data_IF_684049190108
#
_entry.id   IF_684049190108
#
_cell.length_a   1.000
_cell.length_b   1.000
_cell.length_c   1.000
_cell.angle_alpha   90.00
_cell.angle_beta   90.00
_cell.angle_gamma   90.00
#
_symmetry.space_group_name_H-M   'P 1'
#
loop_
_entity.id
_entity.type
_entity.pdbx_description
1 polymer ?
#
# COMPACT_ATOMS: atom_id res chain seq x y z
N UNK A 1 9.62 13.01 30.21
CA UNK A 1 8.19 12.91 29.75
C UNK A 1 8.87 12.96 27.82
N UNK A 2 9.31 11.37 27.58
CA UNK A 2 9.61 11.42 25.95
C UNK A 2 8.28 11.87 25.22
N UNK A 3 8.28 12.97 23.95
CA UNK A 3 7.30 12.97 23.41
C UNK A 3 7.05 11.62 22.55
N UNK A 4 6.36 11.06 22.96
CA UNK A 4 5.65 9.99 21.85
C UNK A 4 5.20 10.34 20.72
N UNK A 5 6.23 10.36 19.18
CA UNK A 5 5.57 10.87 18.38
C UNK A 5 4.56 9.97 17.63
N UNK A 6 4.20 10.07 15.98
CA UNK A 6 3.52 9.28 15.14
C UNK A 6 4.51 8.54 14.46
N UNK A 7 4.95 7.02 15.31
CA UNK A 7 5.90 6.43 14.74
C UNK A 7 6.22 6.39 12.81
N UNK A 8 4.65 6.27 12.33
CA UNK A 8 5.15 6.23 11.01
C UNK A 8 4.80 7.50 10.56
N UNK A 9 3.97 8.44 10.47
CA UNK A 9 3.92 9.68 9.96
C UNK A 9 5.55 10.11 10.06
N UNK A 10 6.18 10.50 11.63
CA UNK A 10 7.51 11.10 11.58
C UNK A 10 8.38 10.53 11.09
N UNK A 11 8.53 8.88 10.45
CA UNK A 11 9.42 8.49 9.64
C UNK A 11 9.15 8.65 7.80
N UNK A 12 7.81 8.67 7.63
CA UNK A 12 7.74 9.09 6.38
C UNK A 12 7.13 10.33 5.68
N UNK A 13 6.79 11.34 6.34
CA UNK A 13 6.30 12.63 5.81
C UNK A 13 6.65 13.60 6.59
N UNK A 14 7.38 13.30 7.75
CA UNK A 14 7.60 14.96 8.65
C UNK A 14 9.02 15.20 8.22
N UNK A 15 9.85 14.12 7.70
CA UNK A 15 11.28 14.58 7.33
C UNK A 15 10.94 15.60 5.98
N UNK A 16 10.47 15.35 4.96
CA UNK A 16 9.75 15.80 4.03
C UNK A 16 8.89 17.65 3.85
N UNK A 17 8.70 17.78 5.23
CA UNK A 17 8.05 19.13 5.36
C UNK A 17 8.74 20.17 4.82
N UNK A 18 10.06 20.64 4.61
CA UNK A 18 10.77 21.56 3.49
C UNK A 18 11.41 20.91 2.57
N UNK A 19 11.09 19.48 2.18
CA UNK A 19 12.02 18.96 0.64
C UNK A 19 11.19 19.67 -0.69
N UNK A 20 12.07 20.37 -1.06
CA UNK A 20 11.26 20.54 -2.24
C UNK A 20 11.51 19.73 -3.88
N UNK A 21 12.28 18.61 -3.62
CA UNK A 21 11.96 17.45 -4.74
C UNK A 21 11.24 17.10 -5.34
N UNK A 22 10.82 16.69 -6.09
CA UNK A 22 9.24 15.95 -6.83
C UNK A 22 9.25 14.96 -5.92
N UNK A 23 8.09 15.03 -5.44
CA UNK A 23 7.53 13.88 -5.27
C UNK A 23 6.58 12.58 -5.78
N UNK A 24 5.22 13.30 -6.71
CA UNK A 24 4.44 12.86 -7.24
C UNK A 24 5.01 13.88 -8.67
N UNK A 25 4.95 13.29 -9.53
CA UNK A 25 5.05 13.63 -11.27
C UNK A 25 3.73 12.73 -11.88
N UNK A 26 2.81 13.40 -12.52
CA UNK A 26 1.83 13.44 -13.09
C UNK A 26 2.14 13.17 -14.64
N UNK A 27 1.57 12.29 -15.57
CA UNK A 27 1.71 12.61 -16.67
C UNK A 27 1.18 13.71 -17.85
N UNK A 28 0.45 14.56 -17.10
CA UNK A 28 -0.04 15.81 -17.64
C UNK A 28 0.95 16.80 -17.59
N UNK A 29 1.73 16.47 -16.71
CA UNK A 29 3.29 17.25 -16.63
C UNK A 29 2.94 18.34 -14.93
N UNK A 30 1.96 17.74 -14.03
CA UNK A 30 2.05 18.35 -13.25
C UNK A 30 2.79 17.74 -11.92
N UNK A 31 3.64 18.90 -11.72
CA UNK A 31 4.78 17.30 -10.55
C UNK A 31 4.16 18.42 -8.89
N UNK A 32 4.19 17.37 -7.63
CA UNK A 32 4.21 18.00 -6.71
C UNK A 32 5.38 17.56 -6.02
N UNK A 33 5.76 19.02 -5.31
CA UNK A 33 7.29 18.69 -4.73
C UNK A 33 6.60 18.08 -2.94
N UNK A 34 7.67 17.17 -2.63
CA UNK A 34 7.75 16.38 -1.26
C UNK A 34 6.76 17.80 0.21
N UNK A 35 7.65 19.16 -0.03
CA UNK A 35 7.22 19.94 1.24
C UNK A 35 5.60 20.47 0.69
N UNK A 36 5.29 20.30 -0.68
CA UNK A 36 3.66 20.72 -1.26
C UNK A 36 2.84 19.60 -0.73
N UNK A 37 3.39 18.48 -1.18
CA UNK A 37 2.68 17.60 -0.50
C UNK A 37 1.90 16.93 0.72
N UNK A 38 2.97 17.23 2.35
CA UNK A 38 3.05 17.23 3.22
C UNK A 38 2.45 18.62 4.14
N UNK A 39 1.92 20.05 2.92
CA UNK A 39 0.98 20.71 3.49
C UNK A 39 -0.08 20.75 2.83
N UNK A 40 0.06 19.48 1.94
CA UNK A 40 -1.99 19.48 1.81
C UNK A 40 -2.12 18.88 2.66
N UNK A 41 -1.75 17.46 3.15
CA UNK A 41 -1.54 16.65 4.23
C UNK A 41 -2.17 17.31 5.88
N UNK A 42 -1.87 18.30 5.74
CA UNK A 42 -1.88 18.62 7.06
C UNK A 42 -2.96 19.48 6.80
N UNK A 43 -3.27 20.33 6.06
CA UNK A 43 -4.51 21.25 5.96
C UNK A 43 -5.65 19.80 5.54
N UNK A 44 -5.55 18.85 5.15
CA UNK A 44 -6.33 17.76 4.97
C UNK A 44 -7.07 17.36 6.35
N UNK A 45 -5.94 16.99 6.95
CA UNK A 45 -5.83 16.83 8.55
C UNK A 45 -6.76 17.75 9.45
N UNK A 46 -6.77 19.37 9.08
CA UNK A 46 -7.93 20.08 9.21
C UNK A 46 -9.37 19.99 9.06
N UNK A 47 -9.23 19.33 8.28
CA UNK A 47 -10.77 19.05 7.29
C UNK A 47 -11.52 17.71 8.47
N UNK A 48 -10.54 16.70 8.64
CA UNK A 48 -11.03 15.85 9.33
C UNK A 48 -11.01 16.02 10.40
N UNK A 49 -10.31 16.77 10.93
CA UNK A 49 -10.31 17.00 12.86
C UNK A 49 -11.97 17.73 12.67
N UNK A 50 -12.29 18.64 11.58
CA UNK A 50 -13.17 19.70 11.71
C UNK A 50 -14.95 18.78 11.55
N UNK A 51 -14.55 17.38 11.29
CA UNK A 51 -15.39 16.81 10.85
C UNK A 51 -15.70 15.76 12.06
N UNK A 52 -14.96 15.90 12.98
CA UNK A 52 -14.87 15.20 14.25
C UNK A 52 -14.28 13.86 14.38
N UNK A 53 -12.75 13.46 13.53
CA UNK A 53 -12.27 12.61 13.44
C UNK A 53 -11.85 12.80 14.64
N UNK A 54 -11.34 11.54 15.57
CA UNK A 54 -10.28 11.35 16.98
C UNK A 54 -9.11 10.59 15.94
N UNK A 55 -8.15 10.21 17.05
CA UNK A 55 -7.29 8.88 17.02
C UNK A 55 -8.06 7.60 17.75
N UNK A 56 -7.44 6.61 16.17
CA UNK A 56 -8.41 5.60 16.61
C UNK A 56 -9.69 5.33 15.68
N UNK A 57 -10.29 6.17 15.11
CA UNK A 57 -11.45 6.21 14.28
C UNK A 57 -11.02 5.93 12.73
N UNK A 58 -12.10 4.89 12.21
CA UNK A 58 -12.18 4.40 10.84
C UNK A 58 -12.39 5.07 9.94
N UNK A 59 -11.57 5.64 8.90
CA UNK A 59 -11.90 6.22 7.62
C UNK A 59 -11.70 5.24 6.41
N UNK A 60 -12.96 5.17 5.92
CA UNK A 60 -13.60 4.38 5.25
C UNK A 60 -13.53 5.19 3.94
N UNK A 61 -12.91 4.68 2.76
CA UNK A 61 -11.87 5.43 1.57
C UNK A 61 -12.86 4.15 0.08
N UNK A 62 -13.70 4.87 -0.82
CA UNK A 62 -13.94 4.45 -1.64
C UNK A 62 -13.86 5.48 -2.90
N UNK A 63 -12.84 5.78 -2.93
CA UNK A 63 -12.09 6.89 -3.82
C UNK A 63 -11.62 6.92 -4.80
N UNK A 64 -11.75 7.41 -6.19
CA UNK A 64 -10.47 6.65 -7.01
C UNK A 64 -9.39 7.35 -6.72
N UNK A 65 -8.15 6.55 -7.43
CA UNK A 65 -6.57 7.01 -7.55
C UNK A 65 -6.35 8.68 -7.87
N UNK A 66 -6.16 9.39 -7.28
CA UNK A 66 -5.51 10.57 -6.83
C UNK A 66 -4.45 11.18 -6.26
N UNK A 67 -3.97 11.94 -6.25
CA UNK A 67 -2.92 12.75 -5.69
C UNK A 67 -3.40 13.22 -4.46
N UNK A 68 -4.68 13.67 -3.96
CA UNK A 68 -5.74 13.63 -3.15
C UNK A 68 -6.11 12.45 -2.13
N UNK A 69 -5.96 11.80 -2.81
CA UNK A 69 -6.14 10.09 -2.09
C UNK A 69 -4.97 9.68 -1.16
N UNK A 70 -3.69 9.81 -1.74
CA UNK A 70 -2.58 9.60 -1.13
C UNK A 70 -2.38 10.64 0.00
N UNK A 71 -2.59 11.69 -0.10
CA UNK A 71 -2.65 13.09 1.00
C UNK A 71 -3.81 12.60 2.25
N UNK A 72 -4.71 12.44 1.81
CA UNK A 72 -6.11 11.45 2.70
C UNK A 72 -5.00 10.64 3.67
N UNK A 73 -5.09 9.91 2.85
CA UNK A 73 -3.87 8.68 3.74
C UNK A 73 -2.42 9.44 4.35
N UNK A 74 -2.06 10.28 4.31
CA UNK A 74 -0.82 10.95 5.25
C UNK A 74 -1.43 11.74 5.92
N UNK A 75 -3.30 12.13 5.89
CA UNK A 75 -3.61 13.22 6.87
C UNK A 75 -4.23 12.24 7.97
N UNK A 76 -4.72 10.93 7.31
CA UNK A 76 -5.32 10.01 8.72
C UNK A 76 -4.31 9.53 9.26
N UNK A 77 -2.80 9.38 9.21
CA UNK A 77 -1.87 9.19 9.73
C UNK A 77 -1.71 10.16 10.78
N UNK A 78 -1.69 11.44 10.41
CA UNK A 78 -1.75 12.98 11.14
C UNK A 78 -2.45 12.99 12.21
N UNK A 79 -3.59 12.52 11.89
CA UNK A 79 -4.56 12.71 13.17
C UNK A 79 -4.72 11.52 13.94
N UNK A 80 -3.54 10.48 13.56
CA UNK A 80 -3.78 9.28 14.19
C UNK A 80 -5.27 8.56 14.00
N UNK A 81 -6.07 8.51 13.41
CA UNK A 81 -7.07 7.78 12.86
C UNK A 81 -6.19 6.99 11.45
N UNK A 82 -7.17 5.36 11.67
CA UNK A 82 -7.34 4.52 10.77
C UNK A 82 -7.58 4.52 9.39
N UNK A 83 -6.61 4.37 8.77
CA UNK A 83 -6.86 4.58 7.27
C UNK A 83 -7.61 3.42 6.55
N UNK A 84 -8.92 2.76 5.94
CA UNK A 84 -9.42 1.75 5.29
C UNK A 84 -9.67 2.19 4.28
N UNK A 85 -8.89 1.88 3.09
CA UNK A 85 -9.19 2.37 1.74
C UNK A 85 -9.85 0.73 1.46
N UNK A 86 -10.93 1.25 0.31
CA UNK A 86 -11.60 0.34 -0.46
C UNK A 86 -11.41 0.22 -1.98
N UNK A 87 -11.72 -1.14 -2.66
CA UNK A 87 -11.70 -1.49 -4.20
C UNK A 87 -12.90 -0.28 -4.89
N UNK A 88 -12.48 0.75 -5.84
CA UNK A 88 -13.93 1.44 -6.27
C UNK A 88 -14.84 0.93 -7.16
N UNK A 89 -14.38 -0.71 -7.69
CA UNK A 89 -15.59 -1.80 -8.11
C UNK A 89 -16.52 -2.49 -7.12
N UNK A 90 -16.40 -1.90 -5.72
CA UNK A 90 -17.35 -3.05 -5.08
C UNK A 90 -18.64 -1.99 -4.89
N UNK A 91 -19.52 -2.64 -4.60
CA UNK A 91 -21.00 -2.57 -4.71
C UNK A 91 -21.49 -2.05 -3.51
N UNK A 92 -22.67 -1.63 -3.62
CA UNK A 92 -23.24 -0.59 -2.29
C UNK A 92 -23.20 -1.90 -1.35
N UNK A 93 -23.58 -2.92 -1.42
CA UNK A 93 -24.03 -4.06 -0.43
C UNK A 93 -22.59 -4.76 0.33
N UNK A 94 -21.47 -4.84 -0.87
CA UNK A 94 -20.04 -4.92 -0.37
C UNK A 94 -19.59 -3.69 0.79
N UNK A 95 -19.59 -2.52 0.47
CA UNK A 95 -19.80 -1.30 1.08
C UNK A 95 -20.28 -1.29 2.20
N UNK A 96 -21.47 -1.63 2.60
CA UNK A 96 -22.27 -1.71 3.57
C UNK A 96 -21.84 -2.70 4.78
N UNK A 97 -21.22 -4.11 4.30
CA UNK A 97 -20.93 -5.13 5.05
C UNK A 97 -19.25 -4.22 5.51
N UNK A 98 -18.41 -3.68 4.87
CA UNK A 98 -17.57 -3.34 5.30
C UNK A 98 -17.81 -2.00 6.88
N UNK A 99 -18.58 -1.10 6.14
CA UNK A 99 -18.78 -0.29 6.84
C UNK A 99 -19.92 -0.55 8.10
N UNK A 100 -20.02 -1.26 7.92
CA UNK A 100 -21.18 -2.25 8.92
C UNK A 100 -19.89 -2.87 10.34
N UNK A 101 -19.12 -3.53 9.73
CA UNK A 101 -17.59 -4.34 10.51
C UNK A 101 -16.88 -3.31 10.98
N UNK A 102 -16.74 -2.30 10.30
CA UNK A 102 -15.47 -1.33 10.51
C UNK A 102 -15.94 -0.28 11.50
N UNK A 103 -17.36 0.11 11.51
CA UNK A 103 -18.16 1.11 11.91
C UNK A 103 -17.06 2.55 11.90
N UNK A 104 -17.04 2.91 10.68
CA UNK A 104 -15.80 4.62 10.27
C UNK A 104 -16.80 5.62 11.08
N UNK A 105 -15.86 6.32 11.22
CA UNK A 105 -16.16 7.79 11.72
C UNK A 105 -16.72 8.85 10.47
N UNK A 106 -15.81 8.87 9.34
CA UNK A 106 -16.12 9.36 8.43
C UNK A 106 -15.91 7.93 6.89
N UNK A 107 -16.93 8.85 6.30
CA UNK A 107 -17.00 7.77 4.55
C UNK A 107 -16.68 8.89 3.70
N UNK A 108 -15.22 8.51 2.86
CA UNK A 108 -15.43 9.12 1.55
C UNK A 108 -15.89 8.45 0.43
N UNK A 109 -16.21 8.99 -0.39
CA UNK A 109 -16.74 8.45 -1.49
C UNK A 109 -16.54 9.37 -3.22
N UNK A 110 -17.44 9.09 -4.28
CA UNK A 110 -17.36 9.93 -5.00
C UNK A 110 -18.28 10.76 -5.23
N UNK A 111 -18.44 11.74 -6.12
CA UNK A 111 -20.02 12.56 -6.10
C UNK A 111 -20.60 11.48 -6.75
N UNK A 112 -20.64 10.70 -7.68
CA UNK A 112 -21.08 9.78 -8.36
C UNK A 112 -21.70 8.80 -7.41
N UNK A 113 -20.99 8.12 -6.45
CA UNK A 113 -21.09 7.36 -5.65
C UNK A 113 -22.14 7.89 -4.38
N UNK A 114 -22.67 8.98 -4.02
CA UNK A 114 -22.84 9.92 -3.05
C UNK A 114 -24.25 9.29 -3.05
N UNK A 115 -25.27 8.91 -3.66
CA UNK A 115 -26.74 8.35 -3.55
C UNK A 115 -26.49 7.28 -3.03
N UNK A 116 -25.67 6.19 -3.19
CA UNK A 116 -25.77 4.91 -2.75
C UNK A 116 -24.91 4.82 -1.50
N UNK A 117 -23.95 5.91 -0.66
CA UNK A 117 -23.22 5.85 0.32
C UNK A 117 -24.20 6.60 1.06
N UNK A 118 -24.66 7.34 0.99
CA UNK A 118 -25.44 8.64 1.95
C UNK A 118 -26.32 7.53 2.89
N UNK A 119 -27.20 6.11 2.04
CA UNK A 119 -27.86 5.62 3.38
C UNK A 119 -26.61 4.65 4.48
N UNK A 120 -25.72 4.37 3.81
CA UNK A 120 -24.79 3.66 4.61
C UNK A 120 -24.10 4.10 5.59
N UNK A 121 -23.86 5.60 4.87
CA UNK A 121 -23.30 6.51 6.09
C UNK A 121 -23.99 6.90 7.54
N UNK A 122 -25.63 7.10 7.02
CA UNK A 122 -26.23 7.25 7.64
C UNK A 122 -26.53 6.33 8.60
N UNK A 123 -26.86 4.80 8.15
CA UNK A 123 -26.78 3.79 8.95
C UNK A 123 -26.04 3.37 10.14
N UNK A 124 -24.68 3.62 9.81
CA UNK A 124 -23.61 3.39 10.89
C UNK A 124 -23.24 4.83 11.61
N UNK A 125 -23.69 6.25 11.34
CA UNK A 125 -23.39 6.79 11.81
C UNK A 125 -21.87 7.67 11.38
N UNK A 126 -21.65 7.80 10.23
CA UNK A 126 -20.42 8.55 9.80
C UNK A 126 -21.03 9.37 9.02
N UNK A 127 -20.02 10.60 8.97
CA UNK A 127 -19.95 11.93 7.89
C UNK A 127 -19.41 10.96 6.61
N UNK A 128 -20.86 11.95 5.39
CA UNK A 128 -19.93 11.12 4.02
C UNK A 128 -19.31 12.51 3.40
N UNK A 129 -18.15 12.50 3.23
CA UNK A 129 -17.79 13.24 2.45
C UNK A 129 -17.45 13.09 1.01
N UNK A 130 -16.70 13.83 0.21
CA UNK A 130 -16.20 13.60 -1.39
C UNK A 130 -15.02 13.46 -2.13
N UNK A 131 -14.40 12.53 -2.80
CA UNK A 131 -13.13 12.69 -3.67
C UNK A 131 -13.52 12.55 -4.76
N UNK A 132 -13.00 12.92 -5.39
CA UNK A 132 -13.16 12.98 -7.01
C UNK A 132 -12.02 12.67 -7.66
N UNK A 133 -11.80 12.53 -9.16
CA UNK A 133 -10.53 11.53 -9.62
C UNK A 133 -10.13 12.55 -10.33
N UNK A 134 -10.52 14.03 -10.36
CA UNK A 134 -9.90 15.31 -10.84
C UNK A 134 -9.34 15.72 -9.33
N UNK A 135 -9.30 15.38 -8.02
CA UNK A 135 -9.34 16.15 -6.54
C UNK A 135 -9.93 16.99 -6.25
N UNK A 136 -11.52 16.85 -7.10
CA UNK A 136 -12.32 18.05 -6.50
C UNK A 136 -13.35 16.92 -5.05
N UNK A 137 -14.32 17.38 -4.73
CA UNK A 137 -15.14 17.37 -4.16
C UNK A 137 -15.44 17.79 -2.56
N UNK A 138 -16.12 17.38 -1.77
CA UNK A 138 -16.67 18.03 -0.58
C UNK A 138 -15.07 18.08 0.49
N UNK A 139 -14.54 16.83 0.48
CA UNK A 139 -13.42 16.85 1.01
C UNK A 139 -12.45 18.23 0.92
N UNK A 140 -12.43 18.58 -0.21
CA UNK A 140 -11.52 19.74 -0.66
C UNK A 140 -11.83 20.51 -0.99
N UNK A 141 -13.25 21.30 -0.67
CA UNK A 141 -13.87 22.57 -0.40
C UNK A 141 -13.21 23.42 0.10
N UNK A 142 -12.78 23.05 1.53
CA UNK A 142 -12.06 24.32 2.51
C UNK A 142 -10.99 23.89 2.97
N UNK A 143 -10.02 23.13 2.09
CA UNK A 143 -8.56 22.74 2.31
C UNK A 143 -7.80 23.80 2.37
N UNK A 144 -7.85 24.39 1.01
CA UNK A 144 -7.03 25.74 1.14
C UNK A 144 -7.04 26.74 2.03
N UNK A 145 -8.23 26.89 2.84
CA UNK A 145 -8.42 27.69 3.81
C UNK A 145 -7.74 27.42 5.10
N UNK A 146 -6.99 26.27 4.74
CA UNK A 146 -6.50 25.29 6.39
C UNK A 146 -5.42 25.40 6.48
N UNK A 147 -4.38 26.06 7.62
CA UNK A 147 -3.42 25.81 8.17
C UNK A 147 -2.23 24.83 7.22
N UNK A 148 -1.02 25.29 6.87
CA UNK A 148 -0.37 24.08 5.74
C UNK A 148 0.68 23.44 6.86
N UNK A 149 -0.19 23.11 8.48
CA UNK A 149 0.55 22.54 9.64
C UNK A 149 -0.26 21.98 10.08
N UNK A 150 0.34 21.01 11.11
CA UNK A 150 -0.75 20.49 11.97
C UNK A 150 -0.27 19.54 13.10
N UNK A 151 -1.31 20.20 13.90
CA UNK A 151 -0.08 19.40 15.86
C UNK A 151 -0.32 17.61 15.67
N UNK A 152 0.73 16.44 14.90
CA UNK A 152 0.28 15.44 14.82
C UNK A 152 0.45 15.13 15.91
N UNK A 153 -0.53 13.52 15.91
CA UNK A 153 -1.44 13.18 17.07
C UNK A 153 -0.10 11.90 17.57
N UNK A 154 -0.25 11.79 18.57
CA UNK A 154 0.95 10.84 19.21
C UNK A 154 0.39 9.52 18.80
N UNK A 155 1.42 8.26 18.06
CA UNK A 155 1.24 7.14 18.36
C UNK A 155 2.03 6.14 18.21
N UNK A 156 2.25 5.13 18.89
CA UNK A 156 3.14 4.23 19.22
C UNK A 156 3.41 2.51 18.17
N UNK A 157 4.02 2.30 18.39
CA UNK A 157 4.58 0.99 17.36
C UNK A 157 2.81 0.69 17.23
N UNK A 158 2.00 -0.39 18.23
CA UNK A 158 0.83 -1.46 18.22
C UNK A 158 0.37 -0.82 17.65
N UNK A 159 -0.07 0.73 18.32
CA UNK A 159 -1.05 1.80 17.53
C UNK A 159 -1.18 1.26 15.95
N UNK A 160 -3.14 1.23 15.71
CA UNK A 160 -3.34 0.96 14.42
C UNK A 160 -3.03 1.95 13.09
N UNK A 161 -2.22 2.10 12.39
CA UNK A 161 -2.21 2.67 11.02
C UNK A 161 -3.15 2.62 10.45
N UNK A 162 -3.87 1.44 10.06
CA UNK A 162 -4.76 1.05 8.73
C UNK A 162 -5.73 -0.26 9.25
N UNK A 163 -6.99 -0.35 8.39
CA UNK A 163 -7.43 -1.84 8.55
C UNK A 163 -7.38 -1.85 6.55
N UNK A 164 -6.80 -3.11 6.72
CA UNK A 164 -7.12 -3.47 4.84
C UNK A 164 -7.97 -5.14 4.54
N UNK A 165 -8.75 -5.00 4.26
CA UNK A 165 -10.04 -5.85 3.98
C UNK A 165 -9.25 -7.03 2.88
N UNK A 166 -9.26 -8.36 3.76
CA UNK A 166 -8.86 -9.50 2.67
C UNK A 166 -9.93 -9.86 1.52
N UNK A 167 -9.12 -10.24 0.53
CA UNK A 167 -10.01 -10.47 -1.46
C UNK A 167 -11.40 -11.46 -0.81
N UNK A 168 -11.22 -12.37 0.60
CA UNK A 168 -12.50 -13.07 0.38
C UNK A 168 -12.49 -14.78 -0.17
N UNK A 169 -11.48 -14.95 -0.58
CA UNK A 169 -11.24 -15.81 -1.49
C UNK A 169 -11.66 -17.14 -0.73
N UNK A 170 -11.45 -17.19 0.42
CA UNK A 170 -12.19 -18.80 1.22
C UNK A 170 -13.76 -18.21 2.19
N UNK A 171 -14.27 -17.05 2.68
CA UNK A 171 -15.00 -16.93 2.40
C UNK A 171 -15.40 -15.02 3.01
N UNK A 172 -15.78 -14.49 3.80
CA UNK A 172 -16.22 -13.12 3.85
C UNK A 172 -14.46 -12.42 4.36
N UNK A 173 -14.11 -11.35 3.08
CA UNK A 173 -13.48 -10.61 3.65
C UNK A 173 -12.97 -9.97 4.71
N UNK A 174 -11.80 -10.36 5.84
CA UNK A 174 -11.40 -10.32 7.10
C UNK A 174 -10.81 -8.74 7.26
N UNK A 175 -10.64 -7.49 8.07
CA UNK A 175 -10.13 -6.42 8.19
C UNK A 175 -8.86 -6.43 9.24
N UNK A 176 -8.02 -6.70 8.00
CA UNK A 176 -6.10 -7.17 8.54
C UNK A 176 -5.99 -5.85 9.28
N UNK A 177 -5.65 -5.73 10.43
CA UNK A 177 -5.02 -5.02 11.34
C UNK A 177 -4.03 -4.31 11.66
N UNK A 178 -3.51 -3.45 10.79
CA UNK A 178 -2.26 -3.30 10.53
C UNK A 178 -1.74 -2.05 11.76
N UNK A 179 -0.58 -2.33 12.10
CA UNK A 179 -0.28 -1.45 12.88
C UNK A 179 1.27 -0.24 12.57
N UNK A 180 1.42 0.90 13.30
CA UNK A 180 2.05 1.70 12.33
C UNK A 180 3.66 0.94 12.52
N UNK A 181 4.05 0.39 13.08
CA UNK A 181 5.16 -0.79 13.10
C UNK A 181 5.30 -1.71 11.64
N UNK A 182 4.16 -2.48 11.72
CA UNK A 182 3.71 -3.67 10.83
C UNK A 182 4.29 -2.50 9.55
N UNK A 183 3.48 -1.35 9.18
CA UNK A 183 3.82 -0.79 7.77
C UNK A 183 5.27 -0.17 7.87
N UNK A 184 5.83 0.40 8.68
CA UNK A 184 7.21 0.75 8.84
C UNK A 184 8.16 -0.04 8.74
N UNK A 185 7.94 -1.18 9.36
CA UNK A 185 9.33 -2.18 9.37
C UNK A 185 9.50 -2.95 8.13
N UNK A 186 8.14 -3.06 7.70
CA UNK A 186 8.50 -3.57 6.26
C UNK A 186 9.22 -2.55 5.08
N UNK A 187 8.56 -1.20 5.18
CA UNK A 187 9.28 -0.28 4.11
C UNK A 187 10.05 -0.38 4.49
N UNK A 188 11.00 0.01 5.70
CA UNK A 188 12.41 0.02 6.19
C UNK A 188 13.25 -1.45 5.53
N UNK A 189 12.67 -2.36 5.80
CA UNK A 189 13.40 -3.54 4.77
C UNK A 189 13.39 -3.90 3.33
N UNK A 190 12.57 -3.04 2.66
CA UNK A 190 12.37 -3.01 1.13
C UNK A 190 13.92 -2.29 0.96
N UNK A 191 13.43 -0.68 1.32
CA UNK A 191 14.11 0.31 1.15
C UNK A 191 15.69 -0.46 0.90
N UNK A 192 16.07 -0.99 2.13
CA UNK A 192 17.27 -1.73 2.12
C UNK A 192 17.53 -2.62 0.93
N UNK A 193 16.93 -3.66 0.66
CA UNK A 193 16.81 -4.73 -0.08
C UNK A 193 17.03 -4.73 -1.02
N UNK A 194 16.06 -4.16 -1.49
CA UNK A 194 15.80 -3.35 -2.89
C UNK A 194 16.78 -2.27 -3.47
N UNK A 195 17.69 -1.68 -2.54
CA UNK A 195 18.42 -0.22 -3.28
C UNK A 195 17.66 0.82 -3.27
N UNK A 196 16.62 1.31 -3.03
CA UNK A 196 15.38 2.22 -3.21
C UNK A 196 16.19 3.52 -2.77
N UNK A 197 16.76 5.18 -3.43
CA UNK A 197 16.94 5.73 -3.28
C UNK A 197 16.22 7.15 -3.70
N UNK A 198 16.62 8.46 -3.10
CA UNK A 198 15.99 9.50 -3.66
C UNK A 198 16.31 9.72 -5.24
N UNK A 199 17.69 9.24 -6.33
CA UNK A 199 17.30 8.78 -7.59
C UNK A 199 16.54 8.19 -8.20
N UNK A 200 15.35 7.66 -7.62
CA UNK A 200 14.83 6.46 -8.23
C UNK A 200 13.61 7.36 -8.68
N UNK A 201 12.99 6.46 -9.57
CA UNK A 201 11.50 7.37 -10.20
C UNK A 201 11.03 5.91 -10.47
N UNK A 202 9.82 5.67 -9.74
CA UNK A 202 8.76 5.12 -9.52
C UNK A 202 7.62 4.74 -10.51
N UNK A 203 7.78 4.08 -11.46
CA UNK A 203 6.36 4.19 -12.48
C UNK A 203 5.19 3.26 -11.62
N UNK A 204 4.36 4.39 -10.96
CA UNK A 204 3.37 3.34 -10.67
C UNK A 204 1.82 3.59 -10.82
N UNK A 205 1.51 2.38 -11.39
CA UNK A 205 0.46 2.11 -12.09
C UNK A 205 -0.46 1.27 -11.15
N UNK A 206 -0.44 0.76 -10.01
CA UNK A 206 -0.94 -0.16 -8.92
C UNK A 206 -1.85 0.72 -8.63
N UNK A 207 -3.11 0.04 -8.67
CA UNK A 207 -4.37 0.31 -7.29
C UNK A 207 -3.81 0.85 -5.76
N UNK A 208 -3.88 1.57 -5.06
CA UNK A 208 -3.77 2.20 -4.12
C UNK A 208 -4.92 2.07 -2.78
N UNK A 209 -5.80 1.16 -3.23
CA UNK A 209 -6.45 0.34 -2.21
C UNK A 209 -5.95 -1.12 -1.81
N UNK A 210 -5.15 -1.32 -2.29
CA UNK A 210 -4.44 -2.92 -1.63
C UNK A 210 -2.89 -2.68 -1.63
N UNK A 211 -2.19 -3.27 -0.22
CA UNK A 211 -0.98 -3.40 0.09
C UNK A 211 0.20 -2.95 -0.63
N UNK A 212 0.37 -3.76 -2.19
CA UNK A 212 1.33 -3.50 -3.11
C UNK A 212 1.18 -1.68 -3.50
N UNK A 213 0.25 -1.00 -3.76
CA UNK A 213 0.25 0.06 -3.95
C UNK A 213 0.11 0.49 -3.55
N UNK A 214 -0.60 0.60 -2.13
CA UNK A 214 -0.33 1.71 -1.19
C UNK A 214 0.66 1.65 -0.14
N UNK A 215 1.07 0.42 0.11
CA UNK A 215 2.19 0.41 1.48
C UNK A 215 3.52 0.20 0.45
N UNK A 216 3.45 -0.91 -0.25
CA UNK A 216 4.91 -0.99 -0.76
C UNK A 216 5.51 -0.28 -1.50
N UNK A 217 4.75 0.38 -2.59
CA UNK A 217 5.64 1.29 -3.56
C UNK A 217 5.46 2.96 -2.53
N UNK A 218 4.16 3.33 -2.32
CA UNK A 218 4.49 4.91 -1.70
C UNK A 218 5.04 4.44 -0.19
N UNK A 219 5.14 3.82 0.29
CA UNK A 219 5.96 4.17 1.79
C UNK A 219 7.52 3.89 1.81
N UNK A 220 7.77 2.77 0.77
CA UNK A 220 9.38 2.76 -0.07
C UNK A 220 9.57 3.95 -0.37
N UNK A 221 9.07 4.59 -1.35
CA UNK A 221 9.33 5.72 -1.92
C UNK A 221 9.49 7.06 -1.02
N UNK A 222 8.67 7.25 -0.19
CA UNK A 222 8.83 8.36 0.71
C UNK A 222 9.92 7.69 1.76
N UNK A 223 10.48 7.05 2.32
CA UNK A 223 11.07 6.55 3.53
C UNK A 223 12.37 6.96 2.39
N UNK A 224 12.96 6.68 1.05
CA UNK A 224 13.77 6.76 0.20
C UNK A 224 13.96 8.40 -0.33
N UNK A 225 13.02 9.03 -0.13
CA UNK A 225 12.75 10.47 -1.07
C UNK A 225 12.86 10.26 -2.48
N UNK A 226 12.20 8.82 -3.20
CA UNK A 226 12.21 8.96 -4.68
C UNK A 226 10.96 9.25 -5.63
N UNK A 227 11.22 9.66 -6.30
CA UNK A 227 10.12 10.33 -7.54
C UNK A 227 8.93 8.89 -7.80
N UNK A 228 7.89 9.20 -7.68
CA UNK A 228 6.35 8.31 -7.96
C UNK A 228 6.14 9.14 -9.52
N UNK A 229 6.33 8.43 -10.24
CA UNK A 229 5.39 8.81 -11.78
C UNK A 229 3.65 7.78 -11.65
N UNK A 230 3.02 9.14 -11.28
CA UNK A 230 2.03 8.38 -10.44
C UNK A 230 0.79 8.76 -11.89
N UNK A 231 0.73 7.24 -12.30
CA UNK A 231 -0.40 6.93 -13.24
C UNK A 231 -1.72 6.71 -12.44
N UNK A 232 -3.08 7.12 -12.92
CA UNK A 232 -4.29 7.17 -12.23
C UNK A 232 -5.12 5.67 -12.24
N UNK A 233 -4.16 4.50 -13.82
CA UNK A 233 -4.66 3.52 -13.81
C UNK A 233 -3.59 2.50 -14.49
N UNK A 234 -3.78 1.21 -14.69
CA UNK A 234 -2.64 0.64 -15.45
C UNK A 234 -3.56 1.17 -16.89
N UNK A 235 -2.42 2.02 -17.88
CA UNK A 235 -2.74 2.31 -19.51
C UNK A 235 -1.19 1.82 -19.72
N UNK A 236 -1.38 0.86 -20.94
CA UNK A 236 -0.24 0.61 -21.70
C UNK A 236 0.52 1.30 -22.47
N UNK A 237 -0.22 2.51 -23.07
CA UNK A 237 0.43 3.52 -23.99
C UNK A 237 0.81 4.75 -22.89
N UNK A 238 0.77 5.25 -21.88
CA UNK A 238 0.89 5.77 -20.83
C UNK A 238 2.57 5.11 -19.84
N UNK A 239 1.98 3.86 -19.68
CA UNK A 239 3.22 3.40 -19.42
C UNK A 239 3.94 3.47 -20.07
N UNK A 240 4.13 2.81 -21.25
CA UNK A 240 5.49 3.05 -22.22
C UNK A 240 6.05 4.71 -22.89
N UNK A 241 4.87 5.46 -22.50
CA UNK A 241 5.12 7.19 -22.63
C UNK A 241 6.32 7.37 -21.57
N UNK A 242 6.25 6.70 -20.30
CA UNK A 242 7.24 7.01 -18.86
C UNK A 242 8.24 5.86 -18.79
N UNK A 243 8.06 4.88 -19.12
CA UNK A 243 9.16 3.73 -19.01
C UNK A 243 10.59 4.31 -19.30
N UNK A 244 11.03 5.02 -20.24
CA UNK A 244 12.34 5.73 -20.73
C UNK A 244 13.08 6.37 -19.59
N UNK A 245 11.96 7.06 -18.48
CA UNK A 245 12.46 7.95 -18.03
C UNK A 245 11.82 7.71 -16.35
N UNK A 246 11.65 6.23 -16.20
CA UNK A 246 11.76 5.57 -14.96
C UNK A 246 12.79 4.75 -14.48
N UNK A 247 12.71 4.23 -13.26
CA UNK A 247 13.85 3.41 -12.91
C UNK A 247 13.72 1.94 -12.31
N UNK A 248 12.18 1.91 -11.83
CA UNK A 248 11.70 0.91 -11.00
C UNK A 248 9.76 0.99 -11.74
N UNK A 249 9.92 -0.16 -12.03
CA UNK A 249 8.65 -0.42 -12.28
C UNK A 249 7.78 -1.69 -10.93
N UNK A 250 6.88 -1.48 -10.00
CA UNK A 250 6.27 -2.45 -9.09
C UNK A 250 5.14 -2.74 -10.18
N UNK A 251 5.07 -4.40 -10.67
CA UNK A 251 4.02 -4.64 -11.24
C UNK A 251 3.51 -6.00 -10.72
N UNK A 252 1.94 -6.55 -11.30
CA UNK A 252 1.59 -7.39 -10.97
C UNK A 252 2.09 -8.44 -12.26
N UNK A 253 1.74 -9.85 -12.07
CA UNK A 253 2.11 -10.54 -13.28
C UNK A 253 1.74 -10.30 -14.75
N UNK A 254 0.35 -9.69 -14.36
CA UNK A 254 -0.21 -9.33 -15.92
C UNK A 254 0.18 -8.07 -16.27
N UNK A 255 1.19 -7.07 -15.73
CA UNK A 255 1.81 -6.08 -16.34
C UNK A 255 2.54 -6.28 -17.59
N UNK A 256 3.42 -7.65 -16.74
CA UNK A 256 4.56 -8.37 -17.67
C UNK A 256 4.36 -8.88 -18.63
N UNK A 257 3.17 -9.67 -18.62
CA UNK A 257 2.36 -10.28 -19.80
C UNK A 257 1.58 -9.84 -20.53
N UNK A 258 1.34 -8.14 -20.34
CA UNK A 258 0.80 -7.36 -21.35
C UNK A 258 2.27 -6.38 -22.05
N UNK A 259 3.21 -6.19 -21.35
CA UNK A 259 4.35 -5.82 -21.46
C UNK A 259 5.30 -6.16 -22.95
N UNK A 260 5.00 -7.84 -22.51
CA UNK A 260 5.74 -8.84 -23.58
C UNK A 260 4.84 -8.94 -24.36
N UNK A 261 3.39 -8.87 -24.72
CA UNK A 261 2.94 -8.59 -25.78
C UNK A 261 2.75 -7.32 -26.46
N UNK A 262 3.57 -6.75 -26.96
CA UNK A 262 3.45 -5.05 -27.09
C UNK A 262 4.92 -4.68 -27.85
N UNK A 263 5.01 -4.97 -29.24
CA UNK A 263 5.99 -4.77 -30.02
C UNK A 263 6.67 -3.77 -29.43
N UNK A 264 6.48 -2.75 -28.82
CA UNK A 264 7.00 -1.30 -28.59
C UNK A 264 8.68 -1.88 -27.15
N UNK A 265 8.23 -2.81 -26.61
CA UNK A 265 8.55 -3.45 -25.47
C UNK A 265 10.32 -4.04 -26.24
N UNK A 266 11.43 -3.36 -26.03
CA UNK A 266 12.73 -3.20 -26.38
C UNK A 266 13.68 -3.38 -24.94
N UNK A 267 15.33 -3.53 -25.30
CA UNK A 267 16.75 -3.42 -24.35
C UNK A 267 16.27 -1.65 -24.32
N UNK A 268 15.81 -1.19 -25.33
CA UNK A 268 16.32 0.15 -25.58
C UNK A 268 15.10 1.21 -24.75
N UNK A 269 14.02 0.90 -24.57
CA UNK A 269 13.18 1.65 -24.19
C UNK A 269 13.32 1.38 -22.38
N UNK A 270 13.79 0.33 -22.17
CA UNK A 270 13.97 0.01 -20.28
C UNK A 270 15.76 0.19 -20.56
N UNK A 271 16.38 1.22 -21.02
CA UNK A 271 17.89 1.18 -20.78
C UNK A 271 18.08 2.28 -19.62
N UNK A 272 17.10 2.81 -19.05
CA UNK A 272 17.46 3.78 -17.48
C UNK A 272 16.52 2.56 -16.35
N UNK A 273 15.70 1.58 -16.30
CA UNK A 273 15.29 1.11 -15.40
C UNK A 273 16.53 -0.32 -15.02
N UNK A 274 16.80 0.02 -13.71
CA UNK A 274 17.59 -0.78 -12.62
C UNK A 274 16.34 -1.84 -11.71
N UNK A 275 15.26 -1.66 -11.84
CA UNK A 275 14.70 -2.68 -11.30
C UNK A 275 13.06 -3.04 -11.81
N UNK A 276 12.76 -4.67 -11.73
CA UNK A 276 11.68 -4.47 -12.01
C UNK A 276 10.79 -5.66 -10.94
N UNK A 277 9.80 -5.31 -10.20
CA UNK A 277 9.19 -5.58 -9.65
C UNK A 277 7.82 -6.15 -9.46
N UNK A 278 7.83 -7.95 -9.43
CA UNK A 278 6.45 -8.74 -9.54
C UNK A 278 6.01 -9.24 -8.02
N UNK A 279 4.81 -8.98 -8.34
CA UNK A 279 4.07 -10.02 -7.36
C UNK A 279 2.54 -9.79 -6.76
N UNK A 280 1.94 -10.03 -5.65
CA UNK A 280 0.42 -10.12 -5.62
C UNK A 280 -0.33 -11.15 -6.11
N UNK A 281 0.30 -12.08 -7.39
CA UNK A 281 -0.07 -13.39 -7.73
C UNK A 281 1.62 -14.30 -8.13
N UNK A 282 0.84 -15.58 -8.75
CA UNK A 282 2.26 -16.34 -9.10
C UNK A 282 3.18 -15.88 -10.64
N UNK A 283 4.29 -14.89 -10.82
CA UNK A 283 4.99 -15.11 -11.66
C UNK A 283 5.17 -16.50 -12.27
N UNK A 284 4.44 -16.78 -13.57
CA UNK A 284 5.02 -17.79 -14.30
C UNK A 284 6.51 -17.98 -14.96
N UNK A 285 6.83 -18.75 -14.51
CA UNK A 285 8.74 -18.85 -15.29
C UNK A 285 8.71 -18.48 -16.77
N UNK A 286 7.82 -19.21 -17.11
CA UNK A 286 7.81 -18.50 -18.80
C UNK A 286 7.76 -17.01 -19.17
N UNK A 287 6.80 -16.50 -18.46
CA UNK A 287 7.36 -15.17 -18.39
C UNK A 287 8.46 -14.11 -18.13
N UNK A 288 8.72 -14.53 -16.79
CA UNK A 288 9.99 -14.22 -16.45
C UNK A 288 11.20 -14.52 -17.47
N UNK A 289 11.26 -15.54 -17.88
CA UNK A 289 12.13 -16.15 -19.21
C UNK A 289 12.01 -15.53 -20.05
N UNK A 290 10.67 -15.21 -20.81
CA UNK A 290 10.28 -14.34 -22.11
C UNK A 290 11.02 -12.74 -21.91
N UNK A 291 10.42 -11.96 -20.77
CA UNK A 291 10.84 -11.23 -20.00
C UNK A 291 12.39 -10.44 -19.87
N UNK A 292 12.75 -11.48 -19.57
CA UNK A 292 14.58 -11.70 -19.28
C UNK A 292 15.34 -11.87 -21.10
N UNK A 293 15.11 -12.36 -21.90
CA UNK A 293 14.89 -12.34 -23.19
C UNK A 293 14.94 -11.28 -23.95
N UNK A 294 13.86 -10.79 -23.68
CA UNK A 294 13.39 -9.25 -24.53
C UNK A 294 14.08 -8.03 -24.08
N UNK A 295 14.44 -7.95 -22.51
CA UNK A 295 14.53 -6.86 -21.99
C UNK A 295 16.40 -6.52 -21.90
N UNK A 296 16.48 -7.96 -21.13
CA UNK A 296 17.93 -7.99 -20.10
C UNK A 296 17.84 -8.02 -19.01
N UNK A 297 16.30 -7.83 -18.98
CA UNK A 297 16.19 -7.34 -17.28
C UNK A 297 15.73 -8.63 -16.74
N UNK A 298 15.88 -9.23 -15.50
CA UNK A 298 15.58 -10.05 -14.81
C UNK A 298 14.37 -9.73 -13.59
N UNK A 299 13.48 -9.91 -13.72
CA UNK A 299 11.97 -9.67 -12.59
C UNK A 299 12.25 -10.09 -11.09
N UNK A 300 12.46 -9.21 -10.34
CA UNK A 300 12.72 -9.35 -9.20
C UNK A 300 11.07 -9.78 -8.43
N UNK A 301 10.80 -10.76 -8.15
CA UNK A 301 9.80 -11.61 -7.77
C UNK A 301 9.57 -11.44 -5.85
N UNK A 302 8.44 -11.18 -5.41
CA UNK A 302 8.52 -11.05 -3.51
C UNK A 302 7.25 -11.45 -3.16
N UNK A 303 7.10 -12.49 -2.58
CA UNK A 303 5.98 -12.54 -2.14
C UNK A 303 5.31 -12.11 -0.29
N UNK A 304 4.49 -11.57 -0.48
CA UNK A 304 3.27 -11.20 1.01
C UNK A 304 2.20 -11.09 0.11
N UNK A 305 1.28 -10.80 2.12
CA UNK A 305 -0.26 -11.05 1.99
C UNK A 305 -0.79 -9.69 2.67
N UNK A 306 -2.12 -9.74 2.39
CA UNK A 306 -2.79 -8.60 3.32
C UNK A 306 -2.01 -8.24 4.65
N UNK A 307 -1.91 -9.73 5.26
CA UNK A 307 -2.15 -10.01 7.01
C UNK A 307 -0.32 -10.01 7.19
N UNK A 308 0.52 -9.82 6.17
CA UNK A 308 1.94 -9.69 7.03
C UNK A 308 2.85 -8.65 5.26
N UNK A 309 1.88 -7.89 4.97
CA UNK A 309 2.44 -7.39 3.91
C UNK A 309 3.76 -8.51 3.22
N UNK A 310 4.80 -7.39 2.79
CA UNK A 310 6.11 -8.47 2.53
C UNK A 310 6.56 -9.87 3.12
N UNK A 311 6.88 -10.53 3.00
CA UNK A 311 7.58 -11.81 3.72
C UNK A 311 8.78 -12.10 3.17
N UNK A 312 8.87 -12.28 1.78
CA UNK A 312 9.86 -12.70 0.74
C UNK A 312 10.30 -12.08 -0.33
N UNK A 313 11.57 -12.09 -0.46
CA UNK A 313 12.27 -11.41 -1.88
C UNK A 313 13.14 -11.97 -2.14
N UNK A 314 13.35 -12.07 -3.81
CA UNK A 314 14.10 -12.83 -4.72
C UNK A 314 15.21 -11.80 -4.42
N UNK A 315 16.56 -11.71 -4.53
CA UNK A 315 17.97 -10.75 -4.01
C UNK A 315 17.80 -9.37 -5.22
N UNK A 316 18.68 -8.71 -4.83
CA UNK A 316 18.55 -7.50 -5.80
C UNK A 316 19.59 -7.84 -6.38
N UNK A 317 20.96 -8.59 -5.89
CA UNK A 317 22.16 -9.40 -6.29
C UNK A 317 22.10 -10.38 -5.86
N UNK A 318 22.45 -11.13 -7.23
CA UNK A 318 22.46 -12.55 -7.20
C UNK A 318 21.39 -13.27 -8.13
N UNK A 319 21.38 -14.35 -8.06
CA UNK A 319 20.42 -15.38 -8.77
C UNK A 319 18.89 -15.32 -8.76
N UNK A 320 17.76 -14.59 -9.57
CA UNK A 320 16.09 -14.43 -9.96
C UNK A 320 15.88 -15.78 -10.12
N UNK A 321 15.54 -16.48 -9.25
CA UNK A 321 14.75 -18.11 -9.50
C UNK A 321 13.54 -18.25 -10.09
N UNK A 322 13.73 -18.16 -11.56
CA UNK A 322 12.01 -18.30 -11.84
C UNK A 322 10.85 -19.34 -11.38
N UNK A 323 9.76 -19.24 -10.79
CA UNK A 323 8.96 -20.07 -10.10
C UNK A 323 9.16 -19.93 -8.58
N UNK A 324 10.21 -18.91 -8.04
CA UNK A 324 10.26 -18.52 -6.55
C UNK A 324 10.76 -17.43 -6.08
N UNK A 325 9.96 -17.17 -4.81
CA UNK A 325 9.85 -16.11 -4.45
C UNK A 325 10.96 -15.39 -3.73
N UNK A 326 11.89 -16.11 -3.82
CA UNK A 326 13.25 -15.71 -2.57
C UNK A 326 13.12 -16.00 -1.60
N UNK A 327 13.86 -15.66 -0.31
CA UNK A 327 14.37 -15.75 0.80
C UNK A 327 13.04 -14.88 1.41
N UNK A 328 13.13 -15.76 3.35
CA UNK A 328 12.83 -14.14 4.13
C UNK A 328 13.27 -12.69 4.25
N UNK A 329 12.61 -11.73 4.09
CA UNK A 329 12.85 -10.45 4.84
C UNK A 329 13.78 -10.37 6.08
N UNK A 330 14.87 -9.40 6.20
CA UNK A 330 15.37 -9.85 6.64
C UNK A 330 14.60 -9.03 8.56
N UNK A 331 14.62 -10.12 9.80
CA UNK A 331 13.43 -10.13 10.47
C UNK A 331 12.41 -10.76 10.41
N UNK A 332 11.93 -11.47 9.49
CA UNK A 332 11.14 -12.53 8.99
C UNK A 332 11.42 -13.86 9.40
N UNK A 333 10.70 -14.63 9.78
CA UNK A 333 10.85 -16.16 9.95
C UNK A 333 9.92 -16.39 9.18
N UNK A 334 10.48 -17.31 8.62
CA UNK A 334 9.50 -18.39 8.11
C UNK A 334 9.99 -20.15 7.68
N UNK A 335 8.65 -20.61 8.18
CA UNK A 335 9.34 -22.05 8.36
C UNK A 335 7.88 -22.91 7.63
N UNK A 336 7.81 -23.96 7.13
CA UNK A 336 7.33 -24.66 6.53
C UNK A 336 6.38 -26.48 7.52
N UNK A 337 5.84 -26.00 7.95
CA UNK A 337 5.09 -27.30 8.72
C UNK A 337 4.08 -28.12 8.41
N UNK A 338 4.36 -29.50 8.63
CA UNK A 338 2.86 -30.80 8.39
C UNK A 338 1.62 -29.80 9.13
N UNK A 339 0.27 -29.94 8.43
CA UNK A 339 -0.41 -28.64 8.27
C UNK A 339 -1.79 -29.92 9.27
N UNK A 340 -1.09 -31.19 9.23
CA UNK A 340 -1.73 -31.82 10.24
C UNK A 340 -1.12 -32.24 11.91
N UNK A 341 -0.26 -32.21 12.00
CA UNK A 341 1.15 -32.49 13.33
C UNK A 341 1.22 -31.18 13.69
N UNK A 342 1.79 -29.84 12.83
CA UNK A 342 2.26 -28.68 12.74
C UNK A 342 3.81 -28.84 13.05
N UNK A 343 4.70 -30.05 12.83
CA UNK A 343 5.63 -30.16 12.91
C UNK A 343 6.23 -29.66 12.01
N UNK A 344 7.96 -29.30 11.92
CA UNK A 344 8.72 -28.68 11.25
C UNK A 344 9.24 -29.88 10.25
N UNK A 345 9.14 -29.27 9.17
CA UNK A 345 9.31 -30.04 7.49
C UNK A 345 11.01 -29.58 7.09
N UNK A 346 11.26 -30.63 6.36
CA UNK A 346 12.86 -30.27 5.94
C UNK A 346 13.16 -29.49 4.42
N UNK A 347 13.99 -29.18 4.39
CA UNK A 347 14.27 -28.36 2.90
C UNK A 347 13.45 -29.46 1.83
N UNK A 348 13.04 -28.70 0.73
CA UNK A 348 12.80 -30.00 -0.50
C UNK A 348 11.18 -30.56 0.21
N UNK A 349 10.49 -30.42 1.45
CA UNK A 349 8.96 -30.99 1.52
C UNK A 349 7.91 -30.12 1.43
N UNK A 350 6.77 -30.36 0.76
CA UNK A 350 5.43 -29.52 0.93
C UNK A 350 5.02 -29.48 2.09
N UNK A 351 4.29 -28.20 2.70
CA UNK A 351 3.36 -27.94 3.59
C UNK A 351 2.90 -26.08 3.74
N UNK A 352 2.31 -26.39 4.65
CA UNK A 352 1.78 -25.21 5.36
C UNK A 352 2.97 -23.55 5.75
N UNK A 353 3.04 -22.99 4.99
CA UNK A 353 3.76 -21.44 5.22
C UNK A 353 3.70 -21.24 6.66
N UNK A 354 4.31 -20.99 7.81
CA UNK A 354 4.06 -20.07 8.26
C UNK A 354 5.27 -19.03 8.88
N UNK A 355 5.07 -17.61 9.26
CA UNK A 355 5.62 -16.70 9.12
C UNK A 355 5.37 -15.54 10.64
N UNK A 356 6.66 -15.53 11.26
CA UNK A 356 6.53 -14.30 12.53
C UNK A 356 7.55 -12.99 11.53
N UNK A 357 7.21 -12.02 12.26
CA UNK A 357 7.98 -11.01 12.15
C UNK A 357 6.99 -9.39 12.73
N UNK A 358 7.61 -8.74 12.78
CA UNK A 358 7.17 -7.07 12.67
C UNK A 358 6.50 -6.87 11.52
N UNK A 359 6.40 -7.35 10.09
CA UNK A 359 5.95 -7.35 9.53
C UNK A 359 4.27 -7.92 9.47
N UNK A 360 3.83 -9.22 10.30
CA UNK A 360 2.76 -9.56 10.46
C UNK A 360 1.64 -8.55 11.39
N UNK A 361 0.67 -8.42 10.94
CA UNK A 361 -0.93 -8.02 11.41
C UNK A 361 -1.04 -8.04 12.83
N UNK A 362 -1.64 -7.14 13.23
CA UNK A 362 -2.26 -7.28 15.11
C UNK A 362 -3.22 -8.48 14.89
N UNK A 363 -3.65 -9.16 14.04
CA UNK A 363 -4.98 -9.88 14.01
C UNK A 363 -6.11 -9.28 13.19
N UNK A 364 -6.92 -9.83 13.00
CA UNK A 364 -8.33 -9.64 12.48
C UNK A 364 -9.61 -8.91 13.46
N UNK A 365 -9.80 -7.79 12.63
CA UNK A 365 -10.36 -6.42 13.38
C UNK A 365 -12.23 -7.21 13.64
N UNK A 366 -12.40 -7.12 15.15
CA UNK A 366 -13.44 -7.87 15.80
C UNK A 366 -13.78 -9.28 15.47
N UNK A 367 -12.52 -9.94 15.20
CA UNK A 367 -13.08 -11.80 14.82
C UNK A 367 -11.49 -12.14 15.98
N UNK A 368 -11.52 -11.94 17.26
CA UNK A 368 -10.90 -12.78 18.45
C UNK A 368 -10.27 -13.98 17.97
N UNK A 369 -11.48 -14.82 17.70
CA UNK A 369 -11.48 -16.47 17.46
C UNK A 369 -10.75 -16.74 16.21
N UNK A 370 -11.10 -16.27 15.37
CA UNK A 370 -10.08 -16.31 13.78
C UNK A 370 -8.90 -16.14 14.05
N UNK A 371 -8.81 -14.53 14.59
CA UNK A 371 -7.34 -14.28 14.81
C UNK A 371 -6.98 -15.29 15.93
N UNK A 372 -7.15 -15.83 16.99
CA UNK A 372 -6.44 -17.14 17.61
C UNK A 372 -6.50 -18.46 16.77
N UNK A 373 -7.21 -18.37 15.94
CA UNK A 373 -6.89 -20.09 14.63
C UNK A 373 -5.53 -19.40 13.76
N UNK A 374 -5.54 -18.97 13.92
CA UNK A 374 -4.58 -18.24 12.23
C UNK A 374 -3.51 -17.49 13.33
N UNK A 375 -3.30 -17.27 14.18
CA UNK A 375 -2.30 -16.14 14.60
C UNK A 375 -1.62 -17.09 16.12
N UNK A 376 -0.42 -17.64 16.08
CA UNK A 376 -0.01 -18.61 17.22
C UNK A 376 0.06 -18.11 18.65
N UNK A 377 -0.05 -18.08 19.14
CA UNK A 377 0.65 -17.67 20.60
C UNK A 377 2.03 -16.97 20.66
N UNK A 378 2.89 -18.02 19.82
CA UNK A 378 4.51 -17.55 19.84
C UNK A 378 4.39 -16.85 18.55
N UNK A 379 3.57 -16.14 18.29
CA UNK A 379 3.66 -15.01 17.01
C UNK A 379 3.61 -15.31 15.41
N UNK A 380 3.43 -17.16 15.32
CA UNK A 380 3.56 -17.48 13.95
C UNK A 380 2.40 -17.13 13.16
N UNK A 381 2.21 -16.86 12.41
CA UNK A 381 0.71 -16.86 11.14
C UNK A 381 1.32 -18.00 10.11
N UNK A 382 -0.30 -18.10 10.25
CA UNK A 382 -0.42 -19.53 9.33
C UNK A 382 -0.95 -18.86 8.13
N UNK A 383 -0.55 -18.81 6.99
CA UNK A 383 -0.34 -18.39 5.96
C UNK A 383 -2.01 -18.75 5.10
#
# INVERSE_FOLDING_TARGET
MHLVGNLLYDQLFAPHSANPTVFLSQPDGQDITYAAFVARAAQIAHVLTANGVEPGDRILVQAPKCVEMVALYAATLQVGAIFLPLNTAYTKDEVSYFAGDATPKLLVGSDSAVEALSEIAHEVGATLLTLNSDGSGSLMASVDAQPETFPTAARGADDLAALLYTSGTTGRSKGAMMSHDNLLSNSVSLVDEWRITDADRLLHALPIFHTHGLFVALNTALLSGATVVFLKNFDLDMLFAELADATMLMGVPTFYTRLLADHRLSPDIVSTMRLFISGSAPLLAETHIAFTERTGHHILERYGMTETNMITSNPYDGDRRAGTVGAPLPGVEVKVVDPETGANLDPGQVGMIEVRGRNVFSGYWQMPEKTAAELRENGFFIT
#
